data_IF_958519118375
#
_entry.id   IF_958519118375
#
_cell.length_a   1.000
_cell.length_b   1.000
_cell.length_c   1.000
_cell.angle_alpha   90.00
_cell.angle_beta   90.00
_cell.angle_gamma   90.00
#
_symmetry.space_group_name_H-M   'P 1'
#
loop_
_entity.id
_entity.type
_entity.pdbx_description
1 polymer ?
#
# COMPACT_ATOMS: atom_id res chain seq x y z
N UNK A 1 23.81 -44.04 -1.78
CA UNK A 1 23.39 -42.59 -1.77
C UNK A 1 22.10 -42.34 -0.88
N UNK A 2 21.83 -41.24 0.03
CA UNK A 2 21.20 -40.96 1.14
C UNK A 2 19.97 -40.48 0.22
N UNK A 3 18.90 -40.65 -0.03
CA UNK A 3 17.63 -39.30 -0.61
C UNK A 3 17.44 -38.44 0.39
N UNK A 4 17.99 -37.08 0.64
CA UNK A 4 17.73 -35.68 1.13
C UNK A 4 16.35 -36.11 0.78
N UNK A 5 15.04 -36.47 1.83
CA UNK A 5 13.80 -36.32 1.57
C UNK A 5 13.48 -34.65 2.17
N UNK A 6 13.58 -33.96 1.20
CA UNK A 6 12.86 -32.30 1.21
C UNK A 6 11.18 -32.67 1.45
N UNK A 7 11.33 -32.34 2.98
CA UNK A 7 10.16 -31.83 3.47
C UNK A 7 9.58 -30.37 2.59
N UNK A 8 8.90 -30.89 2.15
CA UNK A 8 8.20 -29.65 0.65
C UNK A 8 7.08 -28.25 1.84
N UNK A 9 6.06 -29.05 2.45
CA UNK A 9 5.86 -28.20 3.50
C UNK A 9 6.50 -27.20 4.47
N UNK A 10 7.61 -28.04 4.85
CA UNK A 10 8.36 -26.74 5.90
C UNK A 10 9.35 -25.94 4.62
N UNK A 11 9.66 -26.82 3.19
CA UNK A 11 10.26 -25.12 2.10
C UNK A 11 9.43 -24.57 2.16
N UNK A 12 8.27 -25.03 1.76
CA UNK A 12 7.00 -23.62 1.58
C UNK A 12 7.03 -23.00 2.41
N UNK A 13 6.66 -23.30 3.76
CA UNK A 13 6.62 -22.20 4.86
C UNK A 13 8.11 -21.11 4.79
N UNK A 14 9.14 -21.61 5.11
CA UNK A 14 10.37 -20.94 4.67
C UNK A 14 10.43 -19.76 3.42
N UNK A 15 9.95 -20.61 2.72
CA UNK A 15 9.86 -19.47 1.61
C UNK A 15 8.85 -18.66 1.40
N UNK A 16 7.74 -18.86 2.03
CA UNK A 16 6.70 -17.89 2.19
C UNK A 16 6.97 -17.08 3.29
N UNK A 17 7.61 -16.55 4.16
CA UNK A 17 8.52 -15.97 5.43
C UNK A 17 9.67 -15.21 4.54
N UNK A 18 10.54 -15.69 4.04
CA UNK A 18 11.31 -14.83 2.82
C UNK A 18 10.98 -13.99 1.85
N UNK A 19 9.98 -14.65 1.45
CA UNK A 19 9.54 -13.91 -0.06
C UNK A 19 8.41 -12.56 1.00
N UNK A 20 7.64 -12.64 2.09
CA UNK A 20 7.27 -11.94 2.73
C UNK A 20 8.18 -10.68 3.88
N UNK A 21 9.30 -10.96 4.06
CA UNK A 21 10.47 -10.05 4.69
C UNK A 21 11.19 -9.39 3.55
N UNK A 22 11.62 -10.11 2.33
CA UNK A 22 11.56 -9.06 1.25
C UNK A 22 11.00 -8.08 0.71
N UNK A 23 9.70 -8.88 0.63
CA UNK A 23 8.75 -7.70 0.13
C UNK A 23 8.14 -6.92 0.80
N UNK A 24 8.52 -6.72 2.66
CA UNK A 24 8.66 -5.55 3.69
C UNK A 24 9.32 -4.84 3.61
N UNK A 25 10.75 -5.73 3.38
CA UNK A 25 11.85 -4.65 3.44
C UNK A 25 12.08 -3.95 2.25
N UNK A 26 10.97 -4.32 0.73
CA UNK A 26 11.51 -3.48 -0.03
C UNK A 26 9.67 -2.41 0.02
N UNK A 27 8.84 -2.61 1.05
CA UNK A 27 7.78 -1.87 1.12
C UNK A 27 6.72 -2.36 0.17
N UNK A 28 6.90 -3.67 -0.39
CA UNK A 28 5.52 -3.88 -1.30
C UNK A 28 4.56 -4.95 -0.49
N UNK A 29 4.76 -5.48 0.30
CA UNK A 29 3.70 -6.44 1.62
C UNK A 29 3.20 -5.68 2.76
N UNK A 30 2.49 -5.44 3.16
CA UNK A 30 1.69 -4.55 4.36
C UNK A 30 1.73 -3.25 3.58
N UNK A 31 2.24 -2.78 2.44
CA UNK A 31 2.21 -1.29 2.25
C UNK A 31 1.87 -0.82 1.15
N UNK A 32 1.27 -1.47 0.45
CA UNK A 32 0.57 -0.52 -0.61
C UNK A 32 -0.71 -1.14 -0.68
N UNK A 33 -1.42 0.10 -0.89
CA UNK A 33 -3.11 0.19 -1.20
C UNK A 33 -3.07 0.30 -2.89
N UNK A 34 -4.55 -0.52 -2.89
CA UNK A 34 -5.05 0.25 -4.05
C UNK A 34 -5.89 0.86 -3.99
N UNK A 35 -7.16 1.40 -5.41
CA UNK A 35 -7.65 2.76 -5.76
C UNK A 35 -8.55 2.58 -4.97
N UNK A 36 -9.17 1.28 -4.13
CA UNK A 36 -10.34 1.19 -4.03
C UNK A 36 -9.84 2.21 -2.07
N UNK A 37 -8.69 1.19 -1.94
CA UNK A 37 -8.42 1.84 -0.38
C UNK A 37 -7.63 3.19 0.23
N UNK A 38 -7.33 3.89 -1.17
CA UNK A 38 -6.95 5.29 -1.80
C UNK A 38 -8.22 5.87 -1.34
N UNK A 39 -9.40 5.39 -1.77
CA UNK A 39 -10.50 6.44 -1.54
C UNK A 39 -10.97 6.27 -0.16
N UNK A 40 -10.92 5.27 0.48
CA UNK A 40 -11.21 5.40 1.86
C UNK A 40 -10.45 6.18 2.34
N UNK A 41 -9.03 6.05 2.71
CA UNK A 41 -7.93 6.80 3.32
C UNK A 41 -8.11 8.66 2.49
N UNK A 42 -8.89 9.06 1.78
CA UNK A 42 -9.37 10.15 1.47
C UNK A 42 -10.58 10.51 1.62
N UNK A 43 -11.26 9.78 2.66
CA UNK A 43 -12.68 10.08 2.91
C UNK A 43 -13.51 9.77 1.87
N UNK A 44 -13.92 9.01 0.68
CA UNK A 44 -14.47 8.52 -0.04
C UNK A 44 -14.34 9.47 -1.37
N UNK A 45 -13.61 10.15 -1.30
CA UNK A 45 -12.92 10.69 -2.63
C UNK A 45 -13.26 9.99 -3.99
N UNK A 46 -13.68 10.32 -4.88
CA UNK A 46 -13.51 9.64 -6.20
C UNK A 46 -12.62 9.63 -6.93
N UNK A 47 -12.84 8.44 -8.09
CA UNK A 47 -11.31 7.99 -8.44
C UNK A 47 -10.68 8.69 -9.33
N UNK A 48 -11.47 9.85 -10.19
CA UNK A 48 -10.77 11.00 -10.81
C UNK A 48 -10.15 12.41 -9.80
N UNK A 49 -11.06 12.33 -8.83
CA UNK A 49 -10.40 13.52 -7.67
C UNK A 49 -9.35 12.87 -7.68
N UNK A 50 -8.88 12.06 -7.05
CA UNK A 50 -7.47 11.13 -6.61
C UNK A 50 -6.95 11.11 -7.17
N UNK A 51 -6.69 10.80 -9.13
CA UNK A 51 -5.69 10.85 -10.22
C UNK A 51 -5.43 12.59 -10.20
N UNK A 52 -6.41 13.23 -10.17
CA UNK A 52 -6.43 14.97 -10.26
C UNK A 52 -5.28 15.33 -9.20
N UNK A 53 -5.61 14.78 -8.01
CA UNK A 53 -5.46 15.85 -6.62
C UNK A 53 -4.01 15.16 -5.93
N UNK A 54 -4.02 13.96 -6.34
CA UNK A 54 -3.13 13.21 -5.74
C UNK A 54 -1.71 12.39 -6.95
N UNK A 55 -2.55 11.34 -7.64
CA UNK A 55 -1.69 10.90 -8.25
C UNK A 55 -0.85 11.74 -9.32
N UNK A 56 -1.30 12.88 -10.05
CA UNK A 56 -0.51 14.30 -10.39
C UNK A 56 0.55 15.14 -9.27
N UNK A 57 0.44 14.77 -8.14
CA UNK A 57 0.68 15.75 -7.08
C UNK A 57 2.31 16.06 -7.34
N UNK A 58 2.55 17.14 -7.19
CA UNK A 58 4.75 17.12 -7.48
C UNK A 58 5.47 16.30 -6.39
N UNK A 59 5.23 16.53 -5.92
CA UNK A 59 5.70 15.24 -4.61
C UNK A 59 5.65 13.78 -4.67
N UNK A 60 4.03 13.41 -4.96
CA UNK A 60 4.10 12.23 -5.20
C UNK A 60 4.80 11.53 -6.81
N UNK A 61 4.68 12.31 -7.38
CA UNK A 61 5.17 11.92 -8.62
C UNK A 61 7.03 11.84 -8.72
N UNK A 62 7.39 12.61 -7.93
CA UNK A 62 8.85 13.06 -7.84
C UNK A 62 9.26 11.92 -6.73
N UNK A 63 8.39 11.43 -5.76
CA UNK A 63 8.69 10.10 -4.86
C UNK A 63 8.68 9.23 -5.54
N UNK A 64 7.74 8.86 -6.32
CA UNK A 64 7.27 7.43 -6.94
C UNK A 64 6.46 7.19 -5.52
N UNK A 65 5.40 8.09 -5.36
CA UNK A 65 4.15 6.97 -4.44
C UNK A 65 2.84 6.78 -5.08
N UNK A 66 3.04 6.68 -6.07
CA UNK A 66 1.73 6.47 -6.98
C UNK A 66 2.12 5.69 -8.15
N UNK A 67 2.08 4.44 -8.60
CA UNK A 67 2.43 4.19 -9.81
C UNK A 67 1.29 3.10 -10.56
N UNK A 68 1.34 3.52 -11.78
CA UNK A 68 0.25 3.11 -12.86
C UNK A 68 0.93 1.75 -13.94
N UNK A 69 -0.25 0.71 -13.29
CA UNK A 69 0.77 -0.76 -13.52
C UNK A 69 -0.82 -1.06 -14.35
N UNK A 70 -0.66 -0.96 -15.79
CA UNK A 70 -1.47 -1.14 -16.66
C UNK A 70 -3.12 0.02 -16.52
N UNK A 71 -4.12 -0.57 -16.00
CA UNK A 71 -5.01 0.07 -16.21
C UNK A 71 -5.09 0.57 -14.07
N UNK A 72 -4.65 -0.12 -13.14
CA UNK A 72 -4.77 -0.01 -12.17
C UNK A 72 -3.51 0.88 -11.60
N UNK A 73 -3.59 1.54 -10.27
CA UNK A 73 -2.61 2.07 -9.57
C UNK A 73 -2.50 1.50 -8.35
N UNK A 74 -1.70 1.47 -8.09
CA UNK A 74 -0.79 0.93 -6.73
C UNK A 74 -0.06 2.07 -6.07
N UNK A 75 -0.12 2.28 -5.13
CA UNK A 75 0.22 3.46 -4.07
C UNK A 75 1.01 2.65 -2.49
N UNK A 76 1.77 3.46 -2.41
CA UNK A 76 2.83 2.92 -1.20
C UNK A 76 2.14 3.87 0.18
N UNK A 77 1.35 3.01 0.83
CA UNK A 77 0.85 2.73 1.83
C UNK A 77 1.60 4.20 3.15
N UNK A 78 2.34 3.24 3.73
CA UNK A 78 2.98 4.45 4.27
C UNK A 78 3.26 5.68 4.11
N UNK A 79 3.61 6.15 3.02
CA UNK A 79 4.27 7.55 2.64
C UNK A 79 2.96 8.02 2.16
N UNK A 80 2.14 7.12 1.71
CA UNK A 80 0.87 8.08 0.90
C UNK A 80 -0.16 8.50 2.32
N UNK A 81 -0.11 7.70 3.61
CA UNK A 81 -0.55 8.09 4.86
C UNK A 81 0.20 9.32 5.10
N UNK A 82 1.17 9.36 5.56
CA UNK A 82 2.47 10.57 5.84
C UNK A 82 1.95 11.72 4.75
N UNK A 83 1.67 11.39 3.56
CA UNK A 83 1.34 12.73 2.81
C UNK A 83 -0.03 13.22 2.64
N UNK A 84 -0.54 12.52 3.17
CA UNK A 84 -2.17 13.06 3.47
C UNK A 84 -2.12 13.66 4.32
N UNK A 85 -1.29 13.33 5.24
CA UNK A 85 -1.63 14.11 7.07
C UNK A 85 -0.93 15.38 6.67
N UNK A 86 0.46 15.64 5.52
CA UNK A 86 0.79 16.87 5.68
C UNK A 86 0.13 17.30 4.64
N UNK A 87 -0.43 17.21 3.26
CA UNK A 87 -0.79 18.20 2.28
C UNK A 87 -2.44 18.15 2.34
N UNK A 88 -3.50 17.30 3.03
CA UNK A 88 -4.55 17.46 2.98
C UNK A 88 -5.23 16.96 4.53
N UNK A 89 -4.62 17.72 5.46
CA UNK A 89 -5.14 18.04 6.51
C UNK A 89 -6.83 17.58 7.24
N UNK A 90 -7.23 18.22 5.97
CA UNK A 90 -8.57 18.01 6.26
C UNK A 90 -9.19 16.50 6.10
N UNK A 91 -8.89 16.17 5.31
CA UNK A 91 -9.20 14.10 5.54
C UNK A 91 -8.66 13.57 6.25
N UNK A 92 -7.89 13.84 7.39
CA UNK A 92 -7.37 13.18 8.33
C UNK A 92 -8.87 12.91 9.39
N UNK A 93 -9.41 13.93 9.58
CA UNK A 93 -10.86 13.89 10.50
C UNK A 93 -11.62 12.83 10.02
N UNK A 94 -11.87 12.09 8.73
CA UNK A 94 -12.64 11.23 7.98
C UNK A 94 -12.17 9.46 8.12
N UNK A 95 -11.06 9.56 8.01
CA UNK A 95 -10.51 8.32 7.90
C UNK A 95 -9.67 7.87 9.14
N UNK A 96 -9.20 8.77 10.14
CA UNK A 96 -9.02 8.43 11.46
C UNK A 96 -10.10 7.88 12.31
N UNK A 97 -11.28 8.67 12.35
CA UNK A 97 -12.10 8.73 12.86
C UNK A 97 -12.89 7.07 12.82
N UNK A 98 -13.12 6.89 11.37
CA UNK A 98 -13.79 5.01 10.90
C UNK A 98 -12.47 4.07 11.47
N UNK A 99 -11.29 4.05 11.38
CA UNK A 99 -10.06 3.17 11.93
C UNK A 99 -10.62 2.82 13.88
N UNK A 100 -10.64 4.20 14.08
CA UNK A 100 -11.13 4.25 16.11
C UNK A 100 -12.69 3.39 16.05
N UNK A 101 -13.44 3.35 15.34
CA UNK A 101 -14.71 2.60 15.31
C UNK A 101 -14.78 0.58 14.86
N UNK A 102 -13.70 0.30 14.47
CA UNK A 102 -13.41 -0.60 14.05
C UNK A 102 -12.54 -1.64 14.13
N UNK A 103 -11.61 -1.71 15.39
CA UNK A 103 -10.33 -1.70 16.12
C UNK A 103 -11.07 -1.57 17.22
#
# INVERSE_FOLDING_TARGET
MSLIEINKDEARKVLKELVQEILEAEGLIGSIWRMDRMRHECGGQSKDWIIDHICHHPYVVRHELAVKDGKNWIFKAKRMDEFIDMYFPELRINHKKERAKNG
#
